data_IF_494655809973
#
_entry.id   IF_494655809973
#
_cell.length_a   1.000
_cell.length_b   1.000
_cell.length_c   1.000
_cell.angle_alpha   90.00
_cell.angle_beta   90.00
_cell.angle_gamma   90.00
#
_symmetry.space_group_name_H-M   'P 1'
#
loop_
_entity.id
_entity.type
_entity.pdbx_description
1 polymer ?
#
# COMPACT_ATOMS: atom_id res chain seq x y z
N UNK A 1 12.82 25.72 32.70
CA UNK A 1 11.69 24.79 33.05
C UNK A 1 10.71 25.31 32.26
N UNK A 2 10.35 25.01 31.16
CA UNK A 2 9.01 25.82 30.15
C UNK A 2 7.70 24.44 30.62
N UNK A 3 7.07 25.38 31.35
CA UNK A 3 5.51 24.73 31.57
C UNK A 3 4.77 24.72 30.08
N UNK A 4 4.62 23.83 29.39
CA UNK A 4 3.59 23.62 28.68
C UNK A 4 2.17 23.33 29.32
N UNK A 5 1.40 24.64 29.64
CA UNK A 5 -0.22 25.07 29.92
C UNK A 5 -0.85 25.11 28.94
N UNK A 6 -0.82 23.95 27.76
CA UNK A 6 -1.69 23.70 26.49
C UNK A 6 -2.41 22.36 26.39
N UNK A 7 -3.78 22.80 25.90
CA UNK A 7 -4.56 21.68 25.76
C UNK A 7 -4.51 20.94 24.53
N UNK A 8 -3.48 20.89 24.03
CA UNK A 8 -2.65 19.41 22.85
C UNK A 8 -1.53 20.09 23.07
N UNK A 9 -1.48 18.59 23.63
CA UNK A 9 0.29 18.20 23.66
C UNK A 9 0.54 17.33 22.25
N UNK A 10 2.03 17.71 21.88
CA UNK A 10 2.46 17.73 20.45
C UNK A 10 2.74 16.24 20.02
N UNK A 11 2.49 15.86 19.26
CA UNK A 11 2.56 14.37 18.75
C UNK A 11 3.64 13.92 17.63
N UNK A 12 4.23 13.47 18.21
CA UNK A 12 5.93 13.02 17.99
C UNK A 12 5.68 11.66 16.63
N UNK A 13 5.81 12.10 15.37
CA UNK A 13 6.17 11.28 14.22
C UNK A 13 7.55 10.37 15.09
N UNK A 14 7.50 9.33 15.56
CA UNK A 14 8.43 8.31 15.90
C UNK A 14 9.48 7.40 14.99
N UNK A 15 8.41 7.06 13.63
CA UNK A 15 8.91 6.41 12.49
C UNK A 15 8.03 6.33 11.48
N UNK A 16 8.50 5.97 9.99
CA UNK A 16 7.67 6.15 8.77
C UNK A 16 8.12 5.20 7.76
N UNK A 17 7.38 3.97 7.74
CA UNK A 17 7.51 3.12 6.20
C UNK A 17 6.93 3.19 5.41
N UNK A 18 7.36 3.19 4.14
CA UNK A 18 6.51 3.19 3.18
C UNK A 18 6.96 2.51 2.17
N UNK A 19 6.03 2.35 0.71
CA UNK A 19 5.96 1.41 -0.43
C UNK A 19 5.36 2.28 -1.19
N UNK A 20 6.40 2.58 -2.21
CA UNK A 20 5.61 3.60 -3.37
C UNK A 20 6.41 3.18 -4.88
N UNK A 21 5.66 3.21 -5.48
CA UNK A 21 6.06 2.91 -7.14
C UNK A 21 7.62 3.52 -7.38
N UNK A 22 8.27 2.69 -8.21
CA UNK A 22 9.30 3.33 -8.56
C UNK A 22 10.53 2.51 -7.77
N UNK A 23 10.45 1.39 -7.24
CA UNK A 23 10.99 0.73 -6.10
C UNK A 23 11.36 1.21 -5.39
N UNK A 24 10.60 2.22 -4.12
CA UNK A 24 11.12 3.26 -3.53
C UNK A 24 10.41 2.50 -2.00
N UNK A 25 11.10 1.73 -1.12
CA UNK A 25 10.76 0.95 0.20
C UNK A 25 11.03 1.23 1.36
N UNK A 26 11.57 2.88 1.67
CA UNK A 26 11.84 3.43 2.57
C UNK A 26 11.79 4.89 2.85
N UNK A 27 11.83 5.60 3.57
CA UNK A 27 11.35 7.13 3.25
C UNK A 27 12.86 7.97 2.77
N UNK A 28 14.23 7.02 2.55
CA UNK A 28 15.78 7.28 2.31
C UNK A 28 15.45 7.52 0.81
N UNK A 29 14.83 6.74 0.24
CA UNK A 29 15.09 6.02 -1.28
C UNK A 29 13.68 7.29 -1.59
N UNK A 30 12.39 7.57 -0.90
CA UNK A 30 11.45 8.23 -1.08
C UNK A 30 11.84 9.78 -0.97
N UNK A 31 12.67 10.07 -0.76
CA UNK A 31 13.58 11.63 -0.12
C UNK A 31 13.99 11.96 -1.69
N UNK A 32 15.31 11.08 -1.81
CA UNK A 32 15.99 11.10 -3.10
C UNK A 32 15.30 10.98 -4.40
N UNK A 33 13.92 10.49 -4.63
CA UNK A 33 13.20 10.30 -5.70
C UNK A 33 12.52 11.98 -5.48
N UNK A 34 11.93 12.29 -4.48
CA UNK A 34 11.65 13.84 -4.37
C UNK A 34 12.56 14.78 -4.84
N UNK A 35 13.65 14.56 -3.99
CA UNK A 35 14.71 15.45 -4.25
C UNK A 35 14.68 15.76 -5.63
N UNK A 36 15.15 14.60 -6.20
CA UNK A 36 15.69 14.51 -8.12
C UNK A 36 14.56 14.86 -8.74
N UNK A 37 13.00 14.94 -8.76
CA UNK A 37 12.09 14.97 -9.04
C UNK A 37 11.82 13.25 -10.05
N UNK A 38 12.23 12.80 -9.91
CA UNK A 38 12.33 11.38 -11.07
C UNK A 38 10.78 10.94 -11.03
N UNK A 39 10.45 10.35 -12.07
CA UNK A 39 8.84 9.79 -12.29
C UNK A 39 9.19 8.50 -12.16
N UNK A 40 8.18 8.02 -11.01
CA UNK A 40 8.19 6.84 -10.91
C UNK A 40 7.11 5.83 -11.54
N UNK A 41 6.35 6.27 -12.46
CA UNK A 41 5.19 6.35 -13.05
C UNK A 41 5.95 4.72 -14.04
N UNK A 42 5.23 3.53 -14.37
CA UNK A 42 5.87 2.81 -15.20
C UNK A 42 4.36 2.30 -15.65
N UNK A 43 4.76 1.62 -16.92
CA UNK A 43 3.16 0.81 -17.77
C UNK A 43 2.29 0.23 -17.27
N UNK A 44 1.69 -0.69 -16.91
CA UNK A 44 0.85 -1.70 -16.45
C UNK A 44 1.50 -2.77 -17.17
N UNK A 45 1.97 -3.80 -16.45
CA UNK A 45 2.40 -4.72 -16.91
C UNK A 45 1.44 -6.25 -17.45
N UNK A 46 1.15 -6.44 -18.45
CA UNK A 46 -0.11 -7.39 -18.64
C UNK A 46 -0.19 -8.52 -17.83
N UNK A 47 1.13 -8.48 -16.20
CA UNK A 47 0.81 -9.73 -15.32
C UNK A 47 -0.38 -9.19 -14.28
N UNK A 48 -0.63 -8.13 -14.58
CA UNK A 48 -1.47 -7.48 -13.42
C UNK A 48 -2.33 -7.51 -14.11
N UNK A 49 -2.79 -6.34 -15.71
CA UNK A 49 -3.90 -6.60 -16.32
C UNK A 49 -3.37 -5.93 -17.97
N UNK A 50 -4.23 -6.83 -18.81
CA UNK A 50 -4.08 -6.36 -19.95
C UNK A 50 -4.59 -5.41 -20.70
N UNK A 51 -4.12 -4.59 -20.56
CA UNK A 51 -4.32 -2.69 -21.58
C UNK A 51 -5.07 -3.13 -22.49
N UNK A 52 -4.41 -3.73 -23.56
CA UNK A 52 -4.29 -4.01 -24.72
C UNK A 52 -6.46 -4.28 -25.02
N UNK A 53 -6.29 -5.90 -24.06
CA UNK A 53 -8.01 -6.29 -23.81
C UNK A 53 -9.04 -5.16 -23.72
N UNK A 54 -8.31 -4.12 -22.34
CA UNK A 54 -9.36 -2.92 -22.13
C UNK A 54 -9.60 -2.12 -23.34
N UNK A 55 -8.21 -1.89 -24.43
CA UNK A 55 -8.96 -0.68 -25.15
C UNK A 55 -9.86 -1.24 -26.22
N UNK A 56 -9.59 -2.54 -26.73
CA UNK A 56 -10.63 -3.19 -27.58
C UNK A 56 -11.85 -3.68 -27.18
N UNK A 57 -12.51 -3.58 -25.62
CA UNK A 57 -13.59 -3.23 -25.33
C UNK A 57 -14.55 -1.82 -25.15
N UNK A 58 -13.58 -0.62 -25.05
CA UNK A 58 -14.49 0.82 -25.09
C UNK A 58 -14.12 1.29 -26.64
N UNK A 59 -13.41 0.74 -27.04
CA UNK A 59 -13.37 1.01 -28.52
C UNK A 59 -14.52 0.22 -29.78
N UNK A 60 -15.04 -0.71 -29.98
CA UNK A 60 -15.29 -1.74 -30.79
C UNK A 60 -17.13 -2.52 -30.29
N UNK A 61 -17.84 -1.88 -31.02
CA UNK A 61 -19.24 -3.03 -31.07
C UNK A 61 -19.27 -4.29 -31.87
N UNK A 62 -18.36 -4.75 -31.84
CA UNK A 62 -18.23 -6.53 -32.67
C UNK A 62 -19.46 -7.59 -32.16
N UNK A 63 -20.17 -7.58 -31.96
CA UNK A 63 -21.74 -8.35 -32.73
C UNK A 63 -21.12 -10.21 -32.28
N UNK A 64 -20.46 -10.12 -31.41
CA UNK A 64 -19.74 -12.02 -31.50
C UNK A 64 -19.54 -11.83 -30.06
N UNK A 65 -20.45 -11.72 -28.98
CA UNK A 65 -21.01 -11.90 -27.70
C UNK A 65 -19.91 -13.05 -27.02
N UNK A 66 -18.60 -13.34 -26.84
CA UNK A 66 -18.13 -14.31 -26.13
C UNK A 66 -17.44 -13.87 -24.76
N UNK A 67 -18.24 -13.41 -23.67
CA UNK A 67 -17.09 -13.42 -22.46
C UNK A 67 -16.88 -14.53 -21.69
N UNK A 68 -15.53 -14.59 -21.93
CA UNK A 68 -14.80 -15.44 -20.84
C UNK A 68 -14.90 -15.39 -19.11
N UNK A 69 -16.01 -15.82 -18.53
CA UNK A 69 -16.14 -16.06 -17.75
C UNK A 69 -14.65 -16.83 -16.98
N UNK A 70 -13.70 -16.30 -16.56
CA UNK A 70 -12.68 -16.55 -15.29
C UNK A 70 -12.06 -15.79 -14.68
N UNK A 71 -12.76 -14.66 -14.22
CA UNK A 71 -12.13 -14.08 -12.86
C UNK A 71 -12.36 -14.89 -11.99
N UNK A 72 -11.55 -15.38 -10.91
CA UNK A 72 -11.14 -15.97 -9.41
C UNK A 72 -11.45 -17.12 -9.20
N UNK A 73 -10.46 -17.55 -9.42
CA UNK A 73 -9.90 -18.59 -8.09
C UNK A 73 -8.62 -18.94 -7.84
N UNK A 74 -8.28 -18.11 -6.51
CA UNK A 74 -6.79 -18.67 -5.34
C UNK A 74 -7.85 -18.87 -4.11
N UNK A 75 -7.19 -20.32 -4.33
CA UNK A 75 -7.49 -21.22 -3.11
C UNK A 75 -5.84 -21.36 -2.47
N UNK A 76 -5.59 -20.26 -1.65
CA UNK A 76 -4.81 -20.06 -0.57
C UNK A 76 -4.45 -19.10 0.47
N UNK A 77 -5.19 -19.45 1.71
CA UNK A 77 -5.28 -18.29 2.91
C UNK A 77 -4.58 -17.42 2.49
N UNK A 78 -3.15 -17.45 2.29
CA UNK A 78 -2.19 -15.99 2.28
C UNK A 78 -2.54 -14.97 1.10
N UNK A 79 -2.85 -15.69 -0.06
CA UNK A 79 -3.60 -14.58 -1.33
C UNK A 79 -4.85 -14.30 -1.35
N UNK A 80 -5.72 -14.98 -0.04
CA UNK A 80 -6.96 -14.53 -0.08
C UNK A 80 -7.47 -13.06 0.60
N UNK A 81 -6.11 -12.66 1.29
CA UNK A 81 -6.43 -11.39 1.95
C UNK A 81 -5.48 -10.54 0.48
N UNK A 82 -6.75 -9.58 0.44
CA UNK A 82 -6.39 -8.22 0.04
C UNK A 82 -5.07 -7.52 -0.16
N UNK A 83 -4.32 -7.18 -1.43
CA UNK A 83 -3.25 -6.76 -1.20
C UNK A 83 -2.97 -5.20 -0.08
N UNK A 84 -4.39 -4.60 -0.32
CA UNK A 84 -4.49 -3.47 0.31
C UNK A 84 -4.94 -3.60 1.94
N UNK A 85 -5.30 -4.72 2.05
CA UNK A 85 -4.91 -4.77 3.48
C UNK A 85 -3.30 -5.49 3.79
N UNK A 86 -2.87 -6.51 2.96
CA UNK A 86 -2.08 -6.83 3.32
C UNK A 86 -0.37 -6.16 3.22
N UNK A 87 -0.09 -4.98 2.67
CA UNK A 87 0.68 -4.16 2.51
C UNK A 87 0.99 -3.34 3.75
N UNK A 88 -0.50 -2.16 4.66
CA UNK A 88 -0.12 -1.65 5.60
C UNK A 88 0.28 -2.65 6.93
N UNK A 89 -0.25 -3.75 6.86
CA UNK A 89 0.04 -4.97 8.31
C UNK A 89 1.46 -5.35 7.69
N UNK A 90 2.28 -5.38 6.99
CA UNK A 90 3.78 -5.70 6.92
C UNK A 90 4.37 -4.86 6.87
N UNK A 91 4.33 -3.23 6.25
CA UNK A 91 4.95 -2.07 6.38
C UNK A 91 5.18 -1.96 7.84
N UNK A 92 4.12 -2.15 8.89
CA UNK A 92 3.69 -1.94 10.32
C UNK A 92 4.82 -2.69 10.82
N UNK A 93 4.76 -3.99 10.56
CA UNK A 93 5.96 -5.49 11.53
C UNK A 93 7.25 -4.68 10.73
N UNK A 94 7.56 -3.89 9.68
CA UNK A 94 8.90 -3.75 9.42
C UNK A 94 9.65 -2.70 9.82
N UNK A 95 8.86 -1.65 10.11
CA UNK A 95 8.98 -0.70 10.94
C UNK A 95 9.20 -1.14 12.23
N UNK A 96 8.58 -1.68 13.10
CA UNK A 96 8.85 -2.44 14.39
C UNK A 96 10.21 -2.98 14.56
N UNK A 97 10.00 -3.57 13.70
CA UNK A 97 11.39 -4.55 13.74
C UNK A 97 12.33 -3.31 13.63
N UNK A 98 12.30 -2.46 12.40
CA UNK A 98 13.63 -1.69 12.40
C UNK A 98 14.15 -0.68 13.54
N UNK A 99 12.88 0.05 14.18
CA UNK A 99 13.08 0.66 15.16
C UNK A 99 13.45 -0.29 16.89
N UNK A 100 13.79 -1.45 16.36
CA UNK A 100 14.02 -2.71 17.78
C UNK A 100 12.90 -3.18 18.78
N UNK A 101 11.40 -1.95 18.07
CA UNK A 101 10.63 -2.74 18.92
C UNK A 101 9.87 -3.75 18.58
N UNK A 102 9.90 -4.59 18.67
CA UNK A 102 8.98 -5.97 18.58
C UNK A 102 7.93 -5.66 18.86
N UNK A 103 7.20 -6.62 17.66
CA UNK A 103 5.26 -6.82 17.76
C UNK A 103 5.32 -7.09 19.66
N UNK A 104 5.76 -8.27 19.78
CA UNK A 104 5.25 -8.46 21.42
C UNK A 104 5.29 -7.15 22.21
N UNK A 105 6.66 -6.30 22.20
CA UNK A 105 6.36 -5.23 23.29
C UNK A 105 4.84 -3.99 23.21
N UNK A 106 4.40 -4.59 21.91
CA UNK A 106 3.18 -3.81 21.51
C UNK A 106 1.93 -4.44 22.08
N UNK A 107 2.39 -6.09 22.49
CA UNK A 107 1.02 -6.71 22.67
C UNK A 107 0.48 -5.81 24.07
N UNK A 108 -0.55 -6.09 24.05
CA UNK A 108 -1.47 -5.65 25.51
C UNK A 108 -1.26 -4.36 25.54
N UNK A 109 -0.73 -3.51 24.79
CA UNK A 109 -0.84 -1.58 24.89
C UNK A 109 -2.08 -1.49 24.53
N UNK A 110 -1.80 0.28 24.76
CA UNK A 110 -3.32 0.58 24.97
C UNK A 110 -2.82 1.44 23.18
N UNK A 111 -2.02 0.68 22.20
CA UNK A 111 -2.09 1.48 20.76
C UNK A 111 -3.10 1.18 20.40
N UNK A 112 -3.34 2.48 19.44
CA UNK A 112 -4.82 2.25 18.56
C UNK A 112 -4.22 2.46 17.04
N UNK A 113 -5.06 2.03 16.06
CA UNK A 113 -4.62 1.82 15.03
C UNK A 113 -5.59 2.46 14.36
N UNK A 114 -4.82 4.07 12.90
CA UNK A 114 -5.93 4.30 12.17
C UNK A 114 -5.58 3.79 10.35
N UNK A 115 -6.08 3.32 10.12
CA UNK A 115 -5.70 2.93 8.73
C UNK A 115 -6.74 3.90 7.58
N UNK A 116 -6.43 4.90 6.44
CA UNK A 116 -7.33 5.46 5.70
C UNK A 116 -7.37 4.66 4.18
N UNK A 117 -8.06 3.37 3.80
CA UNK A 117 -8.30 2.75 2.85
C UNK A 117 -9.28 3.20 1.98
N UNK A 118 -9.10 3.39 0.64
CA UNK A 118 -9.48 3.50 -0.84
C UNK A 118 -9.37 2.73 -1.73
N UNK A 119 -10.09 1.49 -1.74
CA UNK A 119 -10.17 0.14 -2.66
C UNK A 119 -10.89 0.55 -3.35
N UNK A 120 -11.32 0.62 -4.88
CA UNK A 120 -12.57 0.22 -5.30
C UNK A 120 -12.51 -0.94 -6.28
N UNK A 121 -11.68 -1.80 -6.20
CA UNK A 121 -11.85 -2.99 -7.03
C UNK A 121 -11.13 -4.56 -5.74
N UNK A 122 -11.75 -5.34 -6.07
CA UNK A 122 -11.72 -6.50 -5.39
C UNK A 122 -11.80 -7.96 -5.93
#
# INVERSE_FOLDING_TARGET
>A
MSTFNNRLEPVAIVGIACEFAGDIYCANDLWYTLKESQDAGSAITIDRFDLKSFTVHMLNMDNNGQFHQKLLRANAEPASIDPCHRSPILKFVDLLDGDGDSVKKMSGTKTSVHIGQFSTDH
#
